data_IF_916444467611
#
_entry.id   IF_916444467611
#
_cell.length_a   1.000
_cell.length_b   1.000
_cell.length_c   1.000
_cell.angle_alpha   90.00
_cell.angle_beta   90.00
_cell.angle_gamma   90.00
#
_symmetry.space_group_name_H-M   'P 1'
#
loop_
_entity.id
_entity.type
_entity.pdbx_description
1 polymer ?
#
# COMPACT_ATOMS: atom_id res chain seq x y z
N UNK A 1 19.92 -7.80 -19.76
CA UNK A 1 20.19 -6.70 -18.85
C UNK A 1 19.54 -7.04 -17.19
N UNK A 2 20.45 -6.73 -16.50
CA UNK A 2 20.36 -7.20 -15.26
C UNK A 2 19.35 -5.65 -14.87
N UNK A 3 17.86 -6.51 -13.90
CA UNK A 3 17.32 -5.22 -13.31
C UNK A 3 17.71 -4.60 -11.81
N UNK A 4 18.34 -3.58 -12.19
CA UNK A 4 18.54 -2.95 -10.84
C UNK A 4 17.27 -1.71 -10.04
N UNK A 5 17.53 -1.74 -8.86
CA UNK A 5 16.60 -1.10 -8.07
C UNK A 5 16.15 0.41 -8.89
N UNK A 6 17.30 1.02 -9.53
CA UNK A 6 16.93 2.08 -10.32
C UNK A 6 16.16 2.59 -11.35
N UNK A 7 15.72 1.12 -12.00
CA UNK A 7 14.80 0.86 -13.02
C UNK A 7 13.20 0.84 -12.75
N UNK A 8 13.02 0.66 -10.94
CA UNK A 8 11.88 0.15 -10.43
C UNK A 8 11.30 1.89 -10.99
N UNK A 9 9.78 1.92 -11.30
CA UNK A 9 9.10 2.54 -11.55
C UNK A 9 8.45 3.12 -10.22
N UNK A 10 8.25 4.40 -10.00
CA UNK A 10 7.56 5.47 -9.19
C UNK A 10 6.27 5.59 -9.39
N UNK A 11 5.42 5.78 -8.60
CA UNK A 11 4.08 6.71 -9.30
C UNK A 11 3.40 6.55 -7.94
N UNK A 12 3.29 7.87 -7.85
CA UNK A 12 2.48 7.95 -5.79
C UNK A 12 0.96 7.42 -6.18
N UNK A 13 0.78 6.70 -5.36
CA UNK A 13 -0.47 6.22 -5.08
C UNK A 13 -1.80 7.24 -4.72
N UNK A 14 -2.62 6.65 -5.38
CA UNK A 14 -4.12 7.20 -4.78
C UNK A 14 -4.79 6.80 -3.81
N UNK A 15 -4.50 7.80 -2.39
CA UNK A 15 -4.71 6.88 -1.04
C UNK A 15 -6.11 7.03 -1.21
N UNK A 16 -7.15 7.79 -1.46
CA UNK A 16 -8.35 7.62 -1.39
C UNK A 16 -9.02 6.15 -2.01
N UNK A 17 -8.24 6.09 -3.32
CA UNK A 17 -8.99 5.45 -4.39
C UNK A 17 -8.62 3.36 -3.47
N UNK A 18 -7.13 3.37 -2.96
CA UNK A 18 -6.71 2.03 -2.12
C UNK A 18 -7.55 2.24 -0.98
N UNK A 19 -8.08 3.40 -0.01
CA UNK A 19 -8.70 3.03 1.10
C UNK A 19 -10.09 2.27 0.94
N UNK A 20 -10.73 3.33 -0.52
CA UNK A 20 -11.81 2.42 -1.12
C UNK A 20 -12.19 0.67 -1.26
N UNK A 21 -11.13 0.70 -2.19
CA UNK A 21 -10.69 -0.65 -2.43
C UNK A 21 -10.35 -1.44 -1.90
N UNK A 22 -9.60 -0.60 -0.37
CA UNK A 22 -9.20 -1.90 0.75
C UNK A 22 -10.64 -2.56 1.54
N UNK A 23 -11.30 -0.96 1.56
CA UNK A 23 -12.86 -1.03 2.67
C UNK A 23 -13.98 -1.78 2.17
N UNK A 24 -13.77 -2.44 0.91
CA UNK A 24 -14.40 -2.93 -0.46
C UNK A 24 -14.30 -4.50 -0.13
N UNK A 25 -13.08 -4.59 0.00
CA UNK A 25 -12.60 -6.29 0.09
C UNK A 25 -12.39 -6.91 1.80
N UNK A 26 -11.86 -5.82 2.24
CA UNK A 26 -12.37 -6.17 4.00
C UNK A 26 -13.83 -6.40 3.58
N UNK A 27 -15.13 -6.03 3.71
CA UNK A 27 -16.17 -5.67 3.21
C UNK A 27 -16.74 -7.69 2.98
N UNK A 28 -16.09 -7.72 1.48
CA UNK A 28 -16.14 -8.87 1.15
C UNK A 28 -15.76 -10.00 2.15
N UNK A 29 -14.05 -9.81 2.65
CA UNK A 29 -14.07 -11.01 3.50
C UNK A 29 -14.61 -11.20 4.63
N UNK A 30 -15.45 -10.14 4.97
CA UNK A 30 -16.30 -10.42 6.56
C UNK A 30 -17.28 -11.05 6.17
N UNK A 31 -17.76 -11.12 4.87
CA UNK A 31 -19.43 -11.30 4.35
C UNK A 31 -19.17 -12.63 3.58
N UNK A 32 -17.87 -13.20 3.63
CA UNK A 32 -17.48 -14.45 2.68
C UNK A 32 -18.21 -15.83 3.07
N UNK A 33 -19.13 -16.37 2.76
CA UNK A 33 -19.54 -17.72 2.77
C UNK A 33 -19.09 -19.03 3.44
N UNK A 34 -17.97 -18.95 2.66
CA UNK A 34 -16.66 -19.89 2.45
C UNK A 34 -15.42 -19.38 2.58
N UNK A 35 -14.55 -20.58 2.90
CA UNK A 35 -12.84 -20.64 2.92
C UNK A 35 -11.96 -19.77 1.98
N UNK A 36 -12.99 -20.55 0.63
CA UNK A 36 -12.45 -19.83 -1.12
C UNK A 36 -12.72 -18.82 -0.73
N UNK A 37 -13.56 -17.94 -0.75
CA UNK A 37 -13.99 -16.94 -1.06
C UNK A 37 -13.51 -15.52 -0.10
N UNK A 38 -13.57 -16.45 1.39
CA UNK A 38 -12.33 -15.37 2.21
C UNK A 38 -10.98 -15.12 1.61
N UNK A 39 -10.55 -16.87 1.34
CA UNK A 39 -9.20 -16.75 0.87
C UNK A 39 -8.95 -15.57 -0.33
N UNK A 40 -10.02 -15.42 -1.72
CA UNK A 40 -9.86 -14.70 -2.33
C UNK A 40 -9.60 -13.33 -2.11
N UNK A 41 -10.60 -12.44 -1.04
CA UNK A 41 -10.89 -11.18 -0.36
C UNK A 41 -9.22 -11.34 -0.07
N UNK A 42 -8.80 -12.04 1.09
CA UNK A 42 -7.16 -12.04 1.64
C UNK A 42 -6.30 -11.45 0.47
N UNK A 43 -6.45 -12.58 -0.70
CA UNK A 43 -5.23 -12.28 -1.58
C UNK A 43 -5.43 -10.39 -2.18
N UNK A 44 -7.01 -10.09 -2.75
CA UNK A 44 -6.63 -8.95 -3.31
C UNK A 44 -6.70 -7.95 -2.32
N UNK A 45 -6.70 -7.96 -1.16
CA UNK A 45 -6.33 -7.24 0.64
C UNK A 45 -4.88 -7.08 0.49
N UNK A 46 -3.88 -8.44 0.06
CA UNK A 46 -3.02 -8.39 -0.30
C UNK A 46 -2.14 -7.41 -1.07
N UNK A 47 -2.68 -7.70 -2.16
CA UNK A 47 -2.63 -7.14 -3.51
C UNK A 47 -2.33 -5.51 -3.34
N UNK A 48 -3.52 -4.93 -2.62
CA UNK A 48 -3.64 -3.80 -2.59
C UNK A 48 -2.51 -2.91 -1.42
N UNK A 49 -2.16 -4.17 -0.68
CA UNK A 49 -1.07 -3.38 0.40
C UNK A 49 0.43 -3.72 -0.66
N UNK A 50 0.64 -4.71 -1.00
CA UNK A 50 2.13 -4.47 -2.00
C UNK A 50 1.99 -3.50 -3.04
N UNK A 51 1.11 -3.01 -3.61
CA UNK A 51 1.23 -1.84 -4.34
C UNK A 51 1.25 -0.84 -3.46
N UNK A 52 0.87 -0.37 -2.75
CA UNK A 52 0.88 0.91 -1.74
C UNK A 52 2.10 1.13 -0.89
N UNK A 53 2.61 -0.35 -0.79
CA UNK A 53 4.04 0.02 0.51
C UNK A 53 5.01 -0.44 -0.95
N UNK A 54 5.10 -1.11 -1.75
CA UNK A 54 6.18 -0.90 -2.84
C UNK A 54 6.49 0.15 -3.04
N UNK A 55 5.51 1.21 -3.77
CA UNK A 55 5.50 2.57 -3.98
C UNK A 55 6.30 3.49 -2.67
N UNK A 56 5.70 3.08 -1.29
CA UNK A 56 6.49 3.67 -0.29
C UNK A 56 7.65 3.65 0.03
N UNK A 57 8.48 1.72 -0.30
CA UNK A 57 9.67 1.46 0.23
C UNK A 57 10.52 2.34 -1.39
N UNK A 58 9.95 2.44 -2.43
CA UNK A 58 11.01 2.81 -3.54
C UNK A 58 11.49 4.59 -3.40
N UNK A 59 10.03 5.11 -2.76
CA UNK A 59 9.83 6.85 -2.49
C UNK A 59 10.91 7.07 -1.05
N UNK A 60 11.08 6.28 -0.66
CA UNK A 60 11.77 6.16 0.79
C UNK A 60 13.50 5.57 1.12
N UNK A 61 13.66 4.81 0.13
CA UNK A 61 14.77 4.60 -0.12
C UNK A 61 15.52 5.64 -1.40
N UNK A 62 14.57 5.94 -1.95
CA UNK A 62 14.95 7.23 -2.77
C UNK A 62 15.74 8.46 -2.23
N UNK A 63 14.22 8.40 -1.42
CA UNK A 63 15.00 10.35 -0.36
C UNK A 63 15.91 9.87 0.05
N UNK A 64 15.98 8.93 1.00
CA UNK A 64 17.34 8.21 2.32
C UNK A 64 18.30 8.17 1.30
N UNK A 65 18.46 7.79 0.04
CA UNK A 65 19.91 8.37 -0.73
C UNK A 65 20.17 9.53 -0.81
N UNK A 66 19.36 10.30 -1.16
CA UNK A 66 19.40 11.92 -1.55
C UNK A 66 18.70 13.22 -0.84
N UNK A 67 18.40 13.12 0.31
CA UNK A 67 17.76 13.81 1.24
C UNK A 67 17.67 15.38 0.59
N UNK A 68 17.90 15.46 -0.14
CA UNK A 68 18.37 16.65 -0.96
C UNK A 68 17.05 17.18 -2.24
N UNK A 69 16.72 15.48 -2.45
CA UNK A 69 16.10 15.99 -3.77
C UNK A 69 14.61 15.80 -3.64
N UNK A 70 14.33 17.22 -3.89
CA UNK A 70 12.52 17.90 -3.25
C UNK A 70 12.01 17.06 -3.86
N UNK A 71 11.53 16.40 -4.64
CA UNK A 71 10.81 15.38 -5.17
C UNK A 71 10.31 14.20 -4.13
N UNK A 72 11.60 13.57 -3.74
CA UNK A 72 11.19 12.59 -2.97
C UNK A 72 11.16 12.58 -1.35
N UNK A 73 11.36 14.06 -1.17
CA UNK A 73 11.04 14.75 -0.07
C UNK A 73 9.33 15.12 -0.24
N UNK A 74 9.12 15.61 -0.62
CA UNK A 74 7.48 15.05 -0.67
C UNK A 74 6.51 14.20 -1.06
N UNK A 75 7.16 13.69 -1.85
CA UNK A 75 6.72 11.95 -1.75
C UNK A 75 6.50 11.54 -0.70
N UNK A 76 8.11 11.42 0.47
CA UNK A 76 7.64 11.07 1.80
C UNK A 76 6.98 11.81 2.61
N UNK A 77 6.85 13.21 2.22
CA UNK A 77 5.91 13.84 3.33
C UNK A 77 4.26 13.32 3.16
N UNK A 78 4.13 13.44 2.34
CA UNK A 78 2.75 12.14 1.40
C UNK A 78 2.56 10.93 2.30
N UNK A 79 3.59 10.17 2.46
CA UNK A 79 3.47 9.08 3.05
C UNK A 79 3.49 9.14 4.47
N UNK A 80 4.14 10.05 5.05
CA UNK A 80 4.36 10.16 6.91
C UNK A 80 2.73 10.85 6.85
N UNK A 81 2.11 11.84 5.95
CA UNK A 81 0.72 12.26 6.10
C UNK A 81 -0.63 10.74 5.91
N UNK A 82 -0.12 9.82 4.69
CA UNK A 82 -1.18 9.12 4.93
C UNK A 82 -0.94 7.60 5.48
N UNK A 83 0.02 7.74 6.10
CA UNK A 83 0.85 5.62 6.76
C UNK A 83 -0.08 5.56 8.21
N UNK A 84 -0.31 6.96 8.63
CA UNK A 84 -1.44 6.24 10.02
C UNK A 84 -3.06 6.22 9.53
N UNK A 85 -3.00 6.32 8.64
CA UNK A 85 -4.57 6.08 8.34
C UNK A 85 -3.95 4.50 7.46
N UNK A 86 -3.30 4.70 6.94
CA UNK A 86 -2.61 2.95 6.19
C UNK A 86 -2.70 1.92 7.25
N UNK A 87 -1.74 2.41 8.03
CA UNK A 87 -2.01 1.57 9.64
C UNK A 87 -3.57 0.77 10.52
N UNK A 88 -4.23 2.09 10.46
CA UNK A 88 -5.54 1.97 10.97
C UNK A 88 -6.59 0.75 9.78
N UNK A 89 -6.97 1.20 8.73
CA UNK A 89 -7.03 0.25 7.61
C UNK A 89 -6.75 -1.46 7.74
N UNK A 90 -5.34 -1.86 7.75
CA UNK A 90 -4.34 -2.67 8.27
C UNK A 90 -5.14 -3.74 9.33
N UNK A 91 -5.25 -2.26 10.61
CA UNK A 91 -5.11 -2.73 12.04
C UNK A 91 -6.99 -3.46 12.01
N UNK A 92 -7.79 -2.85 11.18
CA UNK A 92 -9.11 -3.04 11.01
C UNK A 92 -9.21 -4.71 10.46
N UNK A 93 -8.39 -4.98 9.23
CA UNK A 93 -8.35 -6.40 8.28
C UNK A 93 -7.24 -7.12 9.71
N UNK A 94 -6.76 -6.56 10.32
CA UNK A 94 -6.45 -7.65 11.40
C UNK A 94 -7.52 -7.95 12.57
N UNK A 95 -7.96 -7.35 12.84
CA UNK A 95 -9.30 -7.29 14.03
C UNK A 95 -9.93 -8.55 13.77
N UNK A 96 -10.26 -9.02 12.26
CA UNK A 96 -11.47 -10.14 11.62
C UNK A 96 -10.61 -10.90 10.83
N UNK A 97 -9.07 -11.19 10.68
CA UNK A 97 -8.65 -12.35 10.01
C UNK A 97 -8.57 -13.76 11.26
#
# INVERSE_FOLDING_TARGET
>A
MDLTFEHFQYERPQFDRFSASFREELSHFRQASSAEEQGEALARINGLRNEFTSMYNICHIRHTMDTRDEFYEKENEYFDRQMPAYEGLVNDFYKVL
#
